data_IF_575939623909
#
_entry.id   IF_575939623909
#
_cell.length_a   1.000
_cell.length_b   1.000
_cell.length_c   1.000
_cell.angle_alpha   90.00
_cell.angle_beta   90.00
_cell.angle_gamma   90.00
#
_symmetry.space_group_name_H-M   'P 1'
#
loop_
_entity.id
_entity.type
_entity.pdbx_description
1 polymer ?
#
# COMPACT_ATOMS: atom_id res chain seq x y z
N UNK A 1 -9.10 -8.71 7.32
CA UNK A 1 -9.98 -8.55 5.92
C UNK A 1 -9.15 -7.75 4.84
N UNK A 2 -9.05 -7.57 3.97
CA UNK A 2 -7.88 -6.69 2.83
C UNK A 2 -9.40 -5.57 2.58
N UNK A 3 -9.23 -4.55 2.38
CA UNK A 3 -9.93 -3.62 1.89
C UNK A 3 -9.17 -2.47 1.23
N UNK A 4 -9.58 -1.25 0.86
CA UNK A 4 -9.06 -0.25 -0.17
C UNK A 4 -10.21 0.98 0.77
N UNK A 5 -9.14 1.89 1.01
CA UNK A 5 -9.50 3.38 1.54
C UNK A 5 -10.66 3.74 1.84
N UNK A 6 -11.64 3.80 0.34
CA UNK A 6 -12.65 4.09 0.25
C UNK A 6 -13.95 3.28 0.24
N UNK A 7 -13.76 1.76 0.39
CA UNK A 7 -14.68 1.04 1.14
C UNK A 7 -14.80 1.19 2.80
N UNK A 8 -13.60 1.27 3.18
CA UNK A 8 -13.57 1.12 4.62
C UNK A 8 -14.26 2.79 4.91
N UNK A 9 -14.14 4.16 4.20
CA UNK A 9 -15.16 5.35 4.50
C UNK A 9 -16.28 4.74 4.27
N UNK A 10 -16.71 4.30 3.54
CA UNK A 10 -18.37 4.00 3.15
C UNK A 10 -18.76 2.78 4.26
N UNK A 11 -17.95 1.81 4.74
CA UNK A 11 -18.60 1.44 6.12
C UNK A 11 -18.50 2.10 7.70
N UNK A 12 -17.80 3.01 7.77
CA UNK A 12 -17.53 3.69 8.42
C UNK A 12 -18.64 4.98 8.24
N UNK A 13 -19.50 5.31 7.37
CA UNK A 13 -20.25 6.06 7.43
C UNK A 13 -22.19 5.56 7.58
N UNK A 14 -21.66 4.05 7.20
CA UNK A 14 -22.93 3.06 7.37
C UNK A 14 -23.20 2.40 8.57
N UNK A 15 -22.04 2.53 9.20
CA UNK A 15 -22.31 1.90 11.01
C UNK A 15 -22.26 2.94 11.64
N UNK A 16 -22.48 4.44 11.36
CA UNK A 16 -22.98 5.73 12.30
C UNK A 16 -24.32 5.43 11.82
N UNK A 17 -24.88 5.01 11.04
CA UNK A 17 -26.50 5.38 10.13
C UNK A 17 -27.06 4.02 10.63
N UNK A 18 -26.67 2.65 10.93
CA UNK A 18 -26.84 1.65 11.71
C UNK A 18 -27.28 1.66 13.22
N UNK A 19 -28.01 1.08 14.06
CA UNK A 19 -28.27 0.70 15.34
C UNK A 19 -28.18 -0.64 16.27
N UNK A 20 -27.52 -1.49 14.57
CA UNK A 20 -27.96 -2.39 15.58
C UNK A 20 -27.18 -3.84 14.76
N UNK A 21 -26.19 -3.15 13.25
CA UNK A 21 -25.32 -4.55 12.74
C UNK A 21 -24.01 -4.58 13.44
N UNK A 22 -23.81 -3.29 14.43
CA UNK A 22 -22.27 -3.09 14.72
C UNK A 22 -21.85 -4.65 15.74
N UNK A 23 -22.51 -5.16 16.08
CA UNK A 23 -22.48 -5.91 17.35
C UNK A 23 -21.39 -7.32 16.82
N UNK A 24 -21.88 -8.12 16.20
CA UNK A 24 -21.22 -9.08 15.30
C UNK A 24 -19.67 -9.08 15.00
N UNK A 25 -19.72 -7.84 14.15
CA UNK A 25 -18.41 -7.39 13.45
C UNK A 25 -17.78 -7.10 14.69
N UNK A 26 -17.80 -5.88 15.49
CA UNK A 26 -16.95 -5.46 16.32
C UNK A 26 -16.57 -6.39 17.21
N UNK A 27 -17.30 -7.77 17.52
CA UNK A 27 -16.50 -8.72 18.15
C UNK A 27 -15.74 -10.17 17.44
N UNK A 28 -15.64 -9.59 16.39
CA UNK A 28 -14.48 -10.89 15.78
C UNK A 28 -13.68 -10.13 14.35
N UNK A 29 -13.96 -9.33 14.15
CA UNK A 29 -12.89 -8.40 13.28
C UNK A 29 -11.60 -8.23 13.91
N UNK A 30 -10.50 -8.61 13.70
CA UNK A 30 -9.17 -8.28 14.46
C UNK A 30 -8.02 -7.50 13.72
N UNK A 31 -7.95 -8.01 12.37
CA UNK A 31 -6.64 -7.81 11.72
C UNK A 31 -7.51 -6.90 10.48
N UNK A 32 -6.63 -6.06 9.55
CA UNK A 32 -7.17 -5.13 8.42
C UNK A 32 -5.82 -5.18 7.62
N UNK A 33 -6.23 -5.10 6.76
CA UNK A 33 -4.30 -4.42 5.46
C UNK A 33 -5.47 -4.11 4.60
N UNK A 34 -5.17 -2.78 4.50
CA UNK A 34 -5.35 -1.79 3.11
C UNK A 34 -4.44 -1.70 2.12
N UNK A 35 -5.05 -1.58 0.84
CA UNK A 35 -3.81 -1.04 -0.52
C UNK A 35 -4.51 -0.28 -1.47
N UNK A 36 -4.38 -0.10 -2.25
CA UNK A 36 -4.67 0.76 -3.49
C UNK A 36 -4.55 1.88 -3.75
N UNK A 37 -4.76 3.02 -2.44
CA UNK A 37 -4.62 4.45 -2.45
C UNK A 37 -4.21 4.79 -0.89
N UNK A 38 -3.86 5.90 -0.47
CA UNK A 38 -3.39 6.74 0.49
C UNK A 38 -4.71 6.38 1.46
N UNK A 39 -4.61 5.63 2.72
CA UNK A 39 -5.57 5.63 3.54
C UNK A 39 -5.21 6.83 4.87
N UNK A 40 -5.92 7.93 4.52
CA UNK A 40 -6.30 8.91 5.63
C UNK A 40 -6.15 8.56 7.27
N UNK A 41 -4.62 8.83 8.26
CA UNK A 41 -4.52 8.30 9.57
C UNK A 41 -6.21 8.64 10.15
N UNK A 42 -7.02 9.68 10.09
CA UNK A 42 -8.05 9.60 10.88
C UNK A 42 -9.00 8.82 10.35
N UNK A 43 -9.17 8.13 9.50
CA UNK A 43 -9.94 6.64 8.75
C UNK A 43 -9.18 5.74 9.64
N UNK A 44 -7.71 5.31 9.51
CA UNK A 44 -7.32 4.14 10.00
C UNK A 44 -7.41 4.11 11.31
N UNK A 45 -7.63 5.34 12.35
CA UNK A 45 -7.58 5.56 13.84
C UNK A 45 -9.12 5.10 14.35
N UNK A 46 -10.15 5.78 13.66
CA UNK A 46 -11.80 5.48 13.70
C UNK A 46 -11.99 4.39 13.80
N UNK A 47 -11.60 3.30 12.24
CA UNK A 47 -11.78 2.00 11.98
C UNK A 47 -11.22 1.32 13.08
N UNK A 48 -9.64 1.38 13.67
CA UNK A 48 -9.10 0.49 14.73
C UNK A 48 -10.14 1.05 16.28
N UNK A 49 -10.57 2.02 16.18
CA UNK A 49 -11.24 2.58 17.86
C UNK A 49 -12.76 1.46 17.27
N UNK A 50 -13.47 1.94 16.37
CA UNK A 50 -14.95 0.95 16.29
C UNK A 50 -14.89 -0.23 16.48
N UNK A 51 -13.77 -0.78 16.18
CA UNK A 51 -13.77 -2.31 16.14
C UNK A 51 -12.68 -2.82 16.80
N UNK A 52 -12.13 -2.29 17.69
CA UNK A 52 -10.88 -2.52 18.59
C UNK A 52 -9.97 -3.49 18.42
N UNK A 53 -9.45 -2.84 17.38
CA UNK A 53 -8.55 -3.96 16.05
C UNK A 53 -6.91 -3.78 16.81
N UNK A 54 -6.56 -4.85 16.50
CA UNK A 54 -5.34 -5.20 17.38
C UNK A 54 -4.06 -5.02 15.68
N UNK A 55 -4.40 -4.71 14.80
CA UNK A 55 -3.79 -4.71 13.84
C UNK A 55 -4.55 -3.83 12.44
N UNK A 56 -3.98 -3.06 12.13
CA UNK A 56 -4.23 -2.02 11.02
C UNK A 56 -3.36 -1.25 10.08
N UNK A 57 -3.25 -2.26 8.85
CA UNK A 57 -2.22 -1.75 8.35
C UNK A 57 -1.93 -1.26 6.58
N UNK A 58 -1.94 0.21 6.72
CA UNK A 58 -1.62 0.34 5.56
C UNK A 58 -0.71 -0.29 4.54
N UNK A 59 -0.46 -0.93 3.44
CA UNK A 59 0.24 -1.39 2.47
C UNK A 59 0.37 -1.14 1.34
N UNK A 60 1.86 -0.84 1.15
CA UNK A 60 1.71 -0.24 -0.30
C UNK A 60 2.39 -1.51 -1.81
N UNK A 61 1.29 -1.32 -2.98
CA UNK A 61 1.81 -1.92 -3.85
C UNK A 61 0.98 -1.52 -5.33
N UNK A 62 1.40 -2.19 -6.51
CA UNK A 62 0.38 -2.17 -7.94
C UNK A 62 0.73 -3.12 -8.48
N UNK A 63 -0.39 -3.14 -9.56
CA UNK A 63 -1.00 -3.80 -10.24
C UNK A 63 0.42 -4.46 -10.52
N UNK A 64 1.09 -3.48 -11.40
CA UNK A 64 2.29 -3.98 -11.94
C UNK A 64 3.68 -4.87 -10.61
N UNK A 65 3.30 -4.82 -10.11
CA UNK A 65 4.20 -5.70 -8.81
C UNK A 65 3.63 -6.98 -8.70
N UNK A 66 1.96 -7.11 -9.17
CA UNK A 66 1.87 -8.92 -8.67
C UNK A 66 1.22 -8.62 -7.85
N UNK A 67 1.03 -7.15 -7.01
CA UNK A 67 0.55 -7.04 -5.55
C UNK A 67 1.30 -6.09 -4.46
N UNK A 68 1.68 -6.47 -3.25
CA UNK A 68 2.26 -6.19 -2.02
C UNK A 68 3.67 -5.85 -2.67
N UNK A 69 3.53 -4.76 -2.45
CA UNK A 69 5.97 -4.18 -2.27
C UNK A 69 5.97 -4.30 -1.17
N UNK A 70 5.45 -3.26 -0.27
CA UNK A 70 5.79 -3.13 1.19
C UNK A 70 4.17 -3.91 2.33
N UNK A 71 4.90 -4.02 3.43
CA UNK A 71 3.47 -4.22 4.25
C UNK A 71 4.61 -4.60 6.20
N UNK A 72 3.10 -3.31 6.61
CA UNK A 72 4.10 -3.13 8.00
C UNK A 72 3.98 -4.44 8.35
N UNK A 73 5.12 -4.50 10.01
CA UNK A 73 4.96 -5.39 10.94
C UNK A 73 3.51 -5.64 11.56
N UNK A 74 3.39 -6.69 11.76
CA UNK A 74 2.33 -7.53 12.33
C UNK A 74 1.51 -6.80 14.05
N UNK A 75 0.72 -6.59 13.93
CA UNK A 75 0.40 -5.71 15.13
C UNK A 75 0.62 -4.37 15.50
N UNK A 76 0.61 -3.76 13.72
CA UNK A 76 0.85 -2.72 13.73
C UNK A 76 -0.12 -1.87 13.70
N UNK A 77 -0.95 -0.34 14.11
CA UNK A 77 -2.16 0.13 13.51
C UNK A 77 -2.11 1.21 13.30
N UNK A 78 -1.91 1.64 11.96
CA UNK A 78 -0.94 2.55 11.24
C UNK A 78 -1.64 2.92 10.01
N UNK A 79 -2.53 3.98 9.40
CA UNK A 79 -2.55 4.59 8.37
C UNK A 79 -1.51 5.00 7.58
N UNK A 80 -0.32 5.89 7.97
CA UNK A 80 0.42 6.49 7.64
C UNK A 80 2.11 5.49 7.11
N UNK A 81 2.65 4.36 7.87
CA UNK A 81 3.52 3.78 7.71
C UNK A 81 2.96 2.81 6.68
N UNK A 82 4.02 2.32 5.67
CA UNK A 82 3.67 1.53 4.67
C UNK A 82 4.40 0.40 4.76
N UNK A 83 5.23 0.19 5.77
CA UNK A 83 6.59 -0.79 6.11
C UNK A 83 7.28 -1.29 5.20
N UNK A 84 7.85 -2.52 5.23
CA UNK A 84 8.81 -2.48 4.52
C UNK A 84 8.90 -3.51 3.42
N UNK A 85 9.65 -3.84 2.34
CA UNK A 85 9.87 -4.91 1.46
C UNK A 85 9.24 -5.63 2.19
N UNK A 86 8.70 -6.82 1.01
CA UNK A 86 8.15 -8.07 1.23
C UNK A 86 8.97 -9.14 1.10
N UNK A 87 9.18 -10.48 1.46
CA UNK A 87 10.31 -11.35 0.87
C UNK A 87 10.66 -11.25 -0.74
N UNK A 88 12.04 -11.44 -1.09
CA UNK A 88 11.88 -11.41 -2.21
C UNK A 88 11.69 -9.73 -3.40
N UNK A 89 11.46 -9.05 -2.64
CA UNK A 89 11.22 -7.75 -3.28
C UNK A 89 12.36 -6.21 -3.03
N UNK A 90 13.38 -6.16 -3.71
CA UNK A 90 14.15 -5.21 -3.42
C UNK A 90 13.68 -3.81 -3.49
N UNK A 91 14.12 -2.82 -2.94
CA UNK A 91 13.59 -0.78 -3.22
C UNK A 91 14.84 -0.51 -3.25
N UNK A 92 14.18 0.64 -3.77
CA UNK A 92 15.50 1.81 -3.27
C UNK A 92 14.79 3.12 -3.80
N UNK A 93 15.02 4.30 -3.55
CA UNK A 93 14.53 5.85 -3.96
C UNK A 93 15.88 6.33 -4.73
N UNK A 94 15.02 6.75 -5.78
CA UNK A 94 16.19 7.58 -6.28
C UNK A 94 15.85 8.91 -6.80
N UNK A 95 16.55 9.79 -6.71
CA UNK A 95 16.54 11.31 -7.08
C UNK A 95 16.18 11.62 -8.85
N UNK A 96 14.68 11.95 -9.17
CA UNK A 96 14.39 11.80 -10.67
C UNK A 96 15.12 12.97 -11.12
N UNK A 97 15.82 13.86 -10.71
CA UNK A 97 16.68 14.27 -11.71
C UNK A 97 18.10 14.27 -11.75
N UNK A 98 18.94 13.65 -11.28
CA UNK A 98 20.45 13.15 -10.92
C UNK A 98 20.39 11.65 -11.30
N UNK A 99 18.99 10.94 -10.97
CA UNK A 99 18.93 9.64 -10.73
C UNK A 99 19.90 8.83 -9.79
N UNK A 100 20.75 9.35 -8.88
CA UNK A 100 21.78 9.07 -7.70
C UNK A 100 20.30 8.47 -6.83
N UNK A 101 20.56 7.46 -6.04
CA UNK A 101 20.41 6.48 -4.79
C UNK A 101 19.94 7.17 -3.67
N UNK A 102 18.69 7.91 -2.98
CA UNK A 102 19.08 8.35 -1.99
C UNK A 102 19.00 7.90 -0.34
N UNK A 103 19.31 8.25 0.39
CA UNK A 103 19.42 7.81 1.79
C UNK A 103 18.27 8.04 2.48
N UNK A 104 18.18 7.58 3.88
CA UNK A 104 17.31 7.64 4.59
C UNK A 104 16.30 8.64 4.95
N UNK A 105 15.01 9.25 4.93
CA UNK A 105 14.27 10.29 4.72
C UNK A 105 14.46 11.03 3.59
N UNK A 106 15.30 10.83 3.23
CA UNK A 106 15.13 11.56 1.73
C UNK A 106 13.80 11.59 0.74
N UNK A 107 13.32 12.04 -0.05
CA UNK A 107 12.05 12.01 -0.47
C UNK A 107 12.53 11.99 -2.09
N UNK A 108 11.75 10.93 -2.82
CA UNK A 108 12.20 10.83 -4.29
C UNK A 108 11.41 9.57 -4.94
N UNK A 109 11.95 8.96 -6.30
CA UNK A 109 10.89 8.00 -6.70
C UNK A 109 11.19 6.32 -5.91
N UNK A 110 10.13 5.59 -6.14
CA UNK A 110 10.49 4.57 -5.32
C UNK A 110 10.49 3.59 -6.82
N UNK A 111 11.61 3.00 -6.80
CA UNK A 111 11.69 1.81 -7.71
C UNK A 111 11.79 0.70 -6.76
N UNK A 112 11.63 -0.67 -7.60
CA UNK A 112 11.69 -1.99 -7.32
C UNK A 112 12.13 -3.27 -8.35
N UNK A 113 12.77 -4.32 -7.24
CA UNK A 113 12.86 -5.26 -8.38
C UNK A 113 12.14 -6.24 -7.66
N UNK A 114 11.15 -7.32 -8.30
CA UNK A 114 10.37 -8.62 -8.24
C UNK A 114 10.75 -9.40 -9.39
N UNK A 115 10.66 -10.66 -8.71
CA UNK A 115 10.64 -11.95 -9.84
C UNK A 115 9.42 -12.25 -10.16
N UNK A 116 8.35 -11.39 -9.74
CA UNK A 116 6.44 -11.64 -9.93
C UNK A 116 6.05 -10.50 -10.64
N UNK A 117 6.89 -9.53 -11.13
CA UNK A 117 6.07 -7.95 -11.81
C UNK A 117 5.44 -8.08 -12.92
N UNK A 118 4.58 -7.69 -13.81
CA UNK A 118 4.02 -7.68 -14.84
C UNK A 118 5.50 -7.69 -15.96
N UNK A 119 5.68 -8.14 -17.00
CA UNK A 119 6.68 -7.80 -18.45
C UNK A 119 6.36 -7.04 -19.42
N UNK A 120 4.84 -6.90 -19.76
CA UNK A 120 3.93 -6.04 -20.85
C UNK A 120 3.17 -5.68 -20.44
N UNK A 121 2.62 -4.23 -20.78
CA UNK A 121 1.10 -3.98 -20.89
C UNK A 121 0.38 -4.59 -22.57
N UNK A 122 -0.63 -5.35 -22.16
CA UNK A 122 -1.13 -5.71 -23.52
C UNK A 122 -1.68 -4.30 -24.39
N UNK A 123 -0.97 -4.97 -25.86
CA UNK A 123 -0.92 -4.00 -26.83
C UNK A 123 0.25 -3.00 -26.93
N UNK A 124 0.35 -2.61 -25.91
CA UNK A 124 1.28 -1.38 -25.69
C UNK A 124 2.76 -1.49 -25.68
N UNK A 125 3.29 -2.00 -26.93
CA UNK A 125 5.07 -1.94 -27.26
C UNK A 125 5.88 -0.82 -26.46
N UNK A 126 5.05 0.27 -26.61
CA UNK A 126 5.56 1.56 -26.11
C UNK A 126 5.59 1.80 -24.58
N UNK A 127 4.47 1.55 -23.74
CA UNK A 127 5.14 1.26 -22.56
C UNK A 127 5.46 -0.04 -21.72
N UNK A 128 5.39 -1.32 -22.69
CA UNK A 128 5.94 -2.24 -22.34
C UNK A 128 7.40 -1.93 -22.21
N UNK A 129 7.72 -1.15 -23.23
CA UNK A 129 9.62 -0.81 -23.59
C UNK A 129 10.39 -0.28 -21.89
N UNK A 130 9.33 0.53 -21.32
CA UNK A 130 9.80 1.20 -20.22
C UNK A 130 9.32 0.58 -18.29
N UNK A 131 8.85 -0.44 -18.65
CA UNK A 131 8.11 -0.87 -17.52
C UNK A 131 9.36 -1.60 -16.73
N UNK A 132 10.45 -2.07 -17.39
CA UNK A 132 11.52 -2.56 -16.61
C UNK A 132 12.84 -1.78 -17.40
N UNK A 133 13.74 -1.49 -16.22
CA UNK A 133 14.80 -0.02 -16.88
C UNK A 133 16.18 -1.70 -17.17
N UNK A 134 17.32 -0.97 -18.18
CA UNK A 134 18.56 -2.08 -18.15
C UNK A 134 18.70 -2.48 -17.44
N UNK A 135 18.56 -2.29 -15.98
CA UNK A 135 19.13 -2.97 -14.53
C UNK A 135 18.06 -3.83 -13.73
N UNK A 136 17.05 -3.97 -14.36
CA UNK A 136 15.99 -4.60 -13.57
C UNK A 136 14.78 -3.90 -13.01
N UNK A 137 15.02 -2.40 -12.39
CA UNK A 137 14.47 -1.99 -11.61
C UNK A 137 13.01 -1.34 -12.71
N UNK A 138 11.94 -1.59 -11.88
CA UNK A 138 10.70 -1.00 -11.99
C UNK A 138 10.11 0.39 -11.51
N UNK A 139 9.50 1.32 -12.01
CA UNK A 139 9.49 2.88 -11.75
C UNK A 139 8.21 2.42 -11.19
N UNK A 140 7.86 3.36 -9.74
CA UNK A 140 6.34 3.72 -9.57
C UNK A 140 5.80 4.79 -9.89
N UNK A 141 6.88 5.44 -10.74
CA UNK A 141 6.54 6.71 -11.02
C UNK A 141 5.75 7.97 -9.65
N UNK A 142 5.87 7.53 -8.67
CA UNK A 142 5.49 8.10 -7.03
C UNK A 142 6.76 9.07 -6.93
N UNK A 143 6.63 10.03 -7.23
CA UNK A 143 8.09 10.96 -7.07
C UNK A 143 8.38 11.62 -5.33
N UNK A 144 7.29 11.54 -4.60
CA UNK A 144 7.10 11.68 -3.55
C UNK A 144 6.45 11.04 -2.22
N UNK A 145 8.08 9.84 -2.09
CA UNK A 145 7.93 8.84 -1.30
C UNK A 145 8.23 9.16 0.19
#
# INVERSE_FOLDING_TARGET
>A
MLGFPLKLKRLLSALKESEDTTNVLKKSLRKVLVIGSITPPAVAEEFANIFSLSDFRSCYGMTEAGGFLTVPPSGEVSGTNQGFPIPAIRMKVIDTVSGEVLGPTQCGEVLFHTPYGATAYYGDSTASASIVDKHGWMHTGKKHW
#
